data_IF_203350559188
#
_entry.id   IF_203350559188
#
_cell.length_a   1.000
_cell.length_b   1.000
_cell.length_c   1.000
_cell.angle_alpha   90.00
_cell.angle_beta   90.00
_cell.angle_gamma   90.00
#
_symmetry.space_group_name_H-M   'P 1'
#
loop_
_entity.id
_entity.type
_entity.pdbx_description
1 polymer ?
#
# COMPACT_ATOMS: atom_id res chain seq x y z
N UNK A 1 1.97 28.47 21.41
CA UNK A 1 1.62 26.89 21.34
C UNK A 1 0.39 26.69 21.53
N UNK A 2 -0.85 26.21 21.05
CA UNK A 2 -1.41 25.07 21.77
C UNK A 2 -1.54 24.05 22.36
N UNK A 3 -1.78 23.78 23.68
CA UNK A 3 -1.67 22.54 24.52
C UNK A 3 -3.05 21.05 23.77
N UNK A 4 -2.62 20.04 23.98
CA UNK A 4 -3.31 19.17 23.63
C UNK A 4 -4.69 19.39 24.50
N UNK A 5 -4.83 19.29 26.08
CA UNK A 5 -5.31 19.80 27.02
C UNK A 5 -6.72 20.94 25.96
N UNK A 6 -6.40 21.62 25.47
CA UNK A 6 -6.95 22.63 24.60
C UNK A 6 -7.86 21.91 23.41
N UNK A 7 -7.67 21.22 23.20
CA UNK A 7 -8.08 20.83 21.68
C UNK A 7 -9.01 19.99 21.67
N UNK A 8 -10.45 20.64 21.06
CA UNK A 8 -11.70 20.15 21.22
C UNK A 8 -12.28 19.30 19.86
N UNK A 9 -11.61 19.56 18.66
CA UNK A 9 -12.12 18.85 17.21
C UNK A 9 -10.16 18.71 16.46
N UNK A 10 -10.57 17.37 15.95
CA UNK A 10 -9.35 16.95 15.37
C UNK A 10 -10.01 16.42 13.71
N UNK A 11 -8.96 16.85 13.24
CA UNK A 11 -9.29 17.06 11.33
C UNK A 11 -8.37 15.78 10.81
N UNK A 12 -9.05 15.15 9.92
CA UNK A 12 -8.07 14.41 8.78
C UNK A 12 -8.43 13.52 8.00
N UNK A 13 -8.01 12.77 7.26
CA UNK A 13 -8.69 11.29 6.55
C UNK A 13 -9.73 10.74 7.09
N UNK A 14 -11.04 10.23 6.72
CA UNK A 14 -11.80 9.14 7.73
C UNK A 14 -10.79 8.17 8.19
N UNK A 15 -10.33 7.64 7.35
CA UNK A 15 -8.98 6.62 8.00
C UNK A 15 -8.42 6.66 8.88
N UNK A 16 -7.73 7.52 8.96
CA UNK A 16 -6.83 8.15 9.48
C UNK A 16 -7.77 8.19 11.23
N UNK A 17 -8.87 9.24 11.17
CA UNK A 17 -9.52 9.18 11.95
C UNK A 17 -9.90 8.01 12.94
N UNK A 18 -10.47 6.93 11.67
CA UNK A 18 -10.85 5.60 12.36
C UNK A 18 -9.74 4.97 12.61
N UNK A 19 -8.63 5.38 12.34
CA UNK A 19 -7.45 4.44 12.84
C UNK A 19 -6.53 4.89 14.58
N UNK A 20 -6.55 6.61 14.82
CA UNK A 20 -6.66 6.68 15.77
C UNK A 20 -8.11 7.37 16.90
N UNK A 21 -8.89 6.42 16.49
CA UNK A 21 -10.44 6.91 17.71
C UNK A 21 -10.33 6.18 19.05
N UNK A 22 -9.21 5.44 19.16
CA UNK A 22 -9.17 5.49 21.12
C UNK A 22 -8.30 6.94 21.76
N UNK A 23 -7.61 7.07 20.71
CA UNK A 23 -6.86 8.06 21.41
C UNK A 23 -7.60 9.42 21.33
N UNK A 24 -8.70 9.83 20.62
CA UNK A 24 -9.37 10.83 20.33
C UNK A 24 -10.79 10.33 21.34
N UNK A 25 -11.39 9.68 22.04
CA UNK A 25 -12.42 9.20 22.47
C UNK A 25 -11.71 9.69 23.97
N UNK A 26 -10.40 9.12 24.48
CA UNK A 26 -10.06 9.28 25.92
C UNK A 26 -9.38 10.65 25.83
N UNK A 27 -9.27 11.53 25.33
CA UNK A 27 -9.16 13.11 25.26
C UNK A 27 -10.40 14.15 24.32
N UNK A 28 -11.65 12.92 24.69
CA UNK A 28 -13.01 13.71 24.35
C UNK A 28 -13.09 14.82 22.99
N UNK A 29 -12.02 14.46 21.93
CA UNK A 29 -11.42 15.09 20.86
C UNK A 29 -12.88 14.68 20.10
N UNK A 30 -13.59 15.48 18.85
CA UNK A 30 -14.20 15.38 18.28
C UNK A 30 -13.38 15.41 17.00
N UNK A 31 -13.88 14.27 16.33
CA UNK A 31 -13.41 13.75 14.99
C UNK A 31 -14.18 14.74 13.64
N UNK A 32 -13.44 15.66 12.92
CA UNK A 32 -13.93 15.74 11.81
C UNK A 32 -13.31 15.26 10.65
N UNK A 33 -14.35 15.15 9.35
CA UNK A 33 -13.30 14.44 8.49
C UNK A 33 -13.17 15.83 7.55
N UNK A 34 -11.65 15.31 7.10
CA UNK A 34 -11.09 16.04 5.68
C UNK A 34 -11.15 15.43 4.69
N UNK A 35 -10.95 15.72 3.42
CA UNK A 35 -10.27 15.43 2.61
C UNK A 35 -9.09 14.43 2.69
N UNK A 36 -8.14 15.35 2.70
CA UNK A 36 -7.25 14.37 3.03
C UNK A 36 -5.85 14.88 4.49
N UNK A 37 -5.16 14.22 4.85
CA UNK A 37 -4.64 14.13 6.20
C UNK A 37 -3.36 15.28 5.91
N UNK A 38 -2.20 15.68 4.81
CA UNK A 38 -2.11 16.59 4.59
C UNK A 38 -2.59 18.24 4.53
N UNK A 39 -3.80 17.97 3.92
CA UNK A 39 -4.78 19.26 3.37
C UNK A 39 -5.41 19.46 4.90
N UNK A 40 -5.58 18.39 5.67
CA UNK A 40 -5.99 18.90 7.15
C UNK A 40 -5.04 20.03 7.64
N UNK A 41 -3.86 19.29 7.87
CA UNK A 41 -2.42 19.86 8.56
C UNK A 41 -2.35 21.52 7.68
N UNK A 42 -2.76 21.55 6.36
CA UNK A 42 -1.95 22.69 5.49
C UNK A 42 -3.45 23.91 6.18
N UNK A 43 -4.67 23.61 6.06
CA UNK A 43 -5.81 23.77 6.33
C UNK A 43 -6.27 24.55 7.74
N UNK A 44 -5.26 23.97 8.26
CA UNK A 44 -5.54 24.22 10.39
C UNK A 44 -3.96 25.61 10.25
N UNK A 45 -3.09 25.68 9.34
CA UNK A 45 -1.99 25.96 9.43
C UNK A 45 -2.14 27.35 8.57
N UNK A 46 -3.35 27.84 7.54
CA UNK A 46 -3.87 28.55 7.24
C UNK A 46 -4.92 29.29 7.69
N UNK A 47 -5.51 28.29 8.91
CA UNK A 47 -6.67 29.23 9.70
C UNK A 47 -7.83 29.26 8.92
N UNK A 48 -8.44 28.73 7.75
CA UNK A 48 -9.54 28.59 6.83
C UNK A 48 -10.20 27.69 7.64
N UNK A 49 -10.40 27.70 8.85
CA UNK A 49 -11.30 26.94 9.61
C UNK A 49 -12.73 27.71 9.98
N UNK A 50 -13.78 26.91 9.22
CA UNK A 50 -15.27 27.57 9.40
C UNK A 50 -15.75 27.84 10.63
N UNK A 51 -15.15 27.65 11.75
CA UNK A 51 -15.44 28.24 13.33
C UNK A 51 -15.11 28.67 13.63
N UNK A 52 -13.58 29.91 13.05
CA UNK A 52 -12.97 30.78 13.88
C UNK A 52 -12.72 30.80 15.04
N UNK A 53 -12.90 29.44 15.48
CA UNK A 53 -11.82 29.60 16.91
C UNK A 53 -10.30 28.65 16.39
N UNK A 54 -9.22 29.18 16.70
CA UNK A 54 -8.00 28.49 16.48
C UNK A 54 -7.51 27.70 16.95
N UNK A 55 -7.71 28.49 18.10
CA UNK A 55 -7.20 27.18 19.41
C UNK A 55 -7.60 26.22 19.81
N UNK A 56 -8.49 25.78 19.59
CA UNK A 56 -9.04 24.38 20.00
C UNK A 56 -9.13 23.07 18.73
N UNK A 57 -8.90 23.71 17.36
CA UNK A 57 -8.18 22.86 16.28
C UNK A 57 -7.21 22.01 16.03
N UNK A 58 -7.20 20.66 15.94
CA UNK A 58 -5.91 19.88 15.60
C UNK A 58 -6.19 19.20 14.36
N UNK A 59 -5.23 18.99 13.77
CA UNK A 59 -4.91 17.85 12.72
C UNK A 59 -3.96 16.67 13.12
N UNK A 60 -4.73 15.51 12.69
CA UNK A 60 -3.89 14.59 12.67
C UNK A 60 -3.42 14.29 11.19
N UNK A 61 -2.01 14.12 11.31
CA UNK A 61 -1.16 14.30 9.75
C UNK A 61 0.09 13.37 10.26
N UNK A 62 0.58 13.42 8.96
CA UNK A 62 2.20 13.14 9.44
C UNK A 62 3.22 13.90 9.87
N UNK A 63 4.64 13.95 11.18
CA UNK A 63 4.83 14.33 11.17
C UNK A 63 5.71 15.77 10.05
N UNK A 64 5.88 14.79 8.64
CA UNK A 64 6.17 15.84 7.71
C UNK A 64 5.58 16.74 7.56
N UNK A 65 3.89 16.46 7.42
CA UNK A 65 3.36 17.76 7.00
C UNK A 65 3.13 18.62 8.28
N UNK A 66 3.87 18.49 9.28
CA UNK A 66 3.65 19.47 10.22
C UNK A 66 4.83 20.31 10.21
N UNK A 67 6.04 19.82 9.49
CA UNK A 67 7.28 20.49 9.50
C UNK A 67 7.23 21.18 8.30
N UNK A 68 6.36 20.80 7.43
CA UNK A 68 6.00 21.49 6.11
C UNK A 68 5.10 23.20 6.27
N UNK A 69 4.25 22.67 6.98
CA UNK A 69 3.53 23.96 7.25
C UNK A 69 3.96 24.63 8.86
N UNK A 70 5.05 24.29 9.36
CA UNK A 70 5.28 24.99 10.79
C UNK A 70 4.06 24.98 11.87
N UNK A 71 3.89 23.65 11.92
CA UNK A 71 2.64 23.07 13.23
C UNK A 71 3.67 22.49 14.13
N UNK A 72 3.07 22.88 15.83
CA UNK A 72 3.42 22.03 16.72
C UNK A 72 3.22 20.63 16.78
N UNK A 73 3.77 19.59 17.02
CA UNK A 73 3.65 18.04 17.46
C UNK A 73 3.15 18.24 18.99
N UNK A 74 1.76 17.88 18.81
CA UNK A 74 1.19 17.77 20.45
C UNK A 74 1.24 16.60 20.84
N UNK A 75 1.01 15.25 19.88
CA UNK A 75 0.92 14.01 20.24
C UNK A 75 1.82 13.16 18.95
N UNK A 76 2.14 11.93 19.32
CA UNK A 76 2.75 11.38 18.38
C UNK A 76 2.08 9.36 18.76
N UNK A 77 2.36 9.10 18.12
CA UNK A 77 1.57 7.35 17.75
C UNK A 77 0.25 7.64 18.13
N UNK A 78 -0.62 8.41 17.75
CA UNK A 78 -1.78 8.51 18.25
C UNK A 78 -3.17 7.50 17.57
N UNK A 79 -2.00 6.72 16.75
CA UNK A 79 -2.98 5.31 16.01
C UNK A 79 -3.08 4.38 16.64
N UNK A 80 -4.28 3.64 16.85
CA UNK A 80 -3.99 2.08 17.69
C UNK A 80 -3.43 0.62 17.46
N UNK A 81 -2.60 1.08 16.29
CA UNK A 81 -1.94 0.04 15.55
C UNK A 81 -0.47 0.41 15.46
N UNK A 82 0.88 0.47 16.06
CA UNK A 82 1.83 0.43 15.76
C UNK A 82 2.84 -0.34 14.47
N UNK A 83 1.52 -1.34 13.98
CA UNK A 83 2.34 -2.20 12.99
C UNK A 83 1.66 -1.71 11.42
N UNK A 84 0.53 -0.39 11.54
CA UNK A 84 0.41 -0.11 9.96
C UNK A 84 1.57 0.67 8.70
N UNK A 85 1.52 -0.28 8.50
CA UNK A 85 2.78 -0.45 7.20
C UNK A 85 2.18 -0.31 5.86
N UNK A 86 2.35 0.71 4.82
CA UNK A 86 2.39 0.83 3.85
C UNK A 86 3.51 0.72 2.31
N UNK A 87 3.31 -0.37 1.92
CA UNK A 87 4.02 -0.67 1.17
C UNK A 87 3.96 -0.10 -0.21
N UNK A 88 5.27 0.47 -0.20
CA UNK A 88 5.40 1.72 -1.98
C UNK A 88 6.18 0.62 -3.03
N UNK A 89 6.12 0.74 -3.90
CA UNK A 89 6.36 0.53 -5.52
C UNK A 89 7.36 1.39 -6.01
N UNK A 90 8.13 1.37 -6.53
CA UNK A 90 9.53 2.35 -7.32
C UNK A 90 8.77 2.27 -8.94
N UNK A 91 8.06 2.32 -10.07
CA UNK A 91 8.57 2.12 -10.78
C UNK A 91 9.54 2.84 -11.93
N UNK A 92 10.20 2.44 -12.87
CA UNK A 92 10.87 2.71 -14.08
C UNK A 92 10.49 2.66 -15.35
N UNK A 93 10.59 3.17 -16.46
CA UNK A 93 10.61 2.63 -17.84
C UNK A 93 10.63 1.40 -18.27
N UNK A 94 10.24 0.76 -19.45
CA UNK A 94 11.01 -0.47 -19.89
C UNK A 94 12.64 -0.08 -20.20
N UNK A 95 13.50 -0.96 -20.19
CA UNK A 95 14.67 -0.98 -20.14
C UNK A 95 15.72 0.00 -19.38
N UNK A 96 15.22 0.25 -18.58
CA UNK A 96 15.78 1.19 -17.20
C UNK A 96 16.31 0.39 -16.41
N UNK A 97 17.63 0.44 -15.73
CA UNK A 97 18.47 -0.90 -15.46
C UNK A 97 17.79 -1.46 -14.47
N UNK A 98 17.75 -2.83 -14.22
CA UNK A 98 17.33 -3.98 -13.46
C UNK A 98 18.44 -3.85 -12.20
N UNK A 99 17.29 -4.06 -11.18
CA UNK A 99 17.88 -3.99 -9.39
C UNK A 99 18.99 -5.36 -9.70
N UNK A 100 20.32 -4.78 -9.18
CA UNK A 100 21.00 -5.84 -9.17
C UNK A 100 20.78 -7.38 -8.35
N UNK A 101 21.15 -8.25 -8.82
CA UNK A 101 20.66 -9.36 -7.68
C UNK A 101 18.97 -9.39 -7.54
N UNK A 102 17.79 -9.20 -8.06
CA UNK A 102 16.69 -8.81 -7.96
C UNK A 102 16.45 -10.05 -6.54
N UNK A 103 15.24 -9.86 -5.88
CA UNK A 103 14.86 -11.23 -4.82
C UNK A 103 13.52 -11.15 -5.35
N UNK A 104 12.76 -10.62 -5.74
CA UNK A 104 11.76 -10.46 -6.02
C UNK A 104 11.03 -10.23 -7.43
N UNK A 105 10.12 -11.18 -7.84
CA UNK A 105 9.72 -10.76 -9.10
C UNK A 105 7.98 -10.31 -9.23
N UNK A 106 7.59 -9.70 -9.78
CA UNK A 106 5.65 -9.32 -9.73
C UNK A 106 5.62 -9.72 -11.26
N UNK A 107 4.58 -10.58 -11.42
CA UNK A 107 4.02 -11.05 -12.41
C UNK A 107 2.31 -10.44 -12.37
N UNK A 108 1.82 -10.54 -13.89
CA UNK A 108 0.60 -10.38 -13.77
C UNK A 108 0.15 -11.64 -15.06
N UNK A 109 -0.88 -12.93 -14.64
CA UNK A 109 -1.17 -12.98 -15.69
C UNK A 109 -2.67 -13.73 -15.79
N UNK A 110 -3.27 -14.10 -16.86
CA UNK A 110 -4.79 -14.55 -16.98
C UNK A 110 -5.20 -15.66 -16.99
N UNK A 111 -6.37 -16.35 -16.40
CA UNK A 111 -6.68 -17.55 -16.81
C UNK A 111 -8.01 -17.34 -17.28
N UNK A 112 -9.23 -18.82 -17.37
CA UNK A 112 -10.27 -18.74 -17.72
C UNK A 112 -10.55 -18.73 -16.40
N UNK A 113 -11.81 -18.73 -16.20
CA UNK A 113 -12.95 -18.51 -15.02
C UNK A 113 -13.77 -19.80 -14.48
N UNK A 114 -12.77 -21.08 -14.78
CA UNK A 114 -13.16 -22.10 -14.51
C UNK A 114 -12.63 -23.16 -13.04
N UNK A 115 -13.50 -24.01 -12.54
CA UNK A 115 -12.98 -25.18 -11.77
C UNK A 115 -11.41 -25.22 -12.00
N UNK A 116 -10.42 -25.13 -11.13
CA UNK A 116 -9.06 -25.39 -11.03
C UNK A 116 -7.99 -24.73 -12.03
N UNK A 117 -8.21 -23.39 -12.41
CA UNK A 117 -7.75 -22.77 -13.46
C UNK A 117 -6.76 -22.22 -12.72
N UNK A 118 -7.17 -21.52 -11.51
CA UNK A 118 -5.88 -21.40 -10.52
C UNK A 118 -5.38 -21.72 -9.67
N UNK A 119 -5.68 -22.83 -9.11
CA UNK A 119 -5.19 -24.29 -8.83
C UNK A 119 -3.91 -24.70 -9.47
N UNK A 120 -4.34 -24.74 -10.88
CA UNK A 120 -3.31 -25.50 -12.03
C UNK A 120 -1.91 -24.78 -11.54
N UNK A 121 -2.19 -23.40 -12.11
CA UNK A 121 -1.00 -21.91 -11.92
C UNK A 121 -0.28 -21.88 -10.39
N UNK A 122 -0.71 -22.31 -9.25
CA UNK A 122 -0.72 -22.39 -8.15
C UNK A 122 0.33 -23.63 -8.02
N UNK A 123 -0.48 -24.68 -8.24
CA UNK A 123 0.88 -25.78 -8.45
C UNK A 123 1.91 -25.68 -8.90
N UNK A 124 2.23 -24.82 -10.16
CA UNK A 124 3.63 -24.51 -10.84
C UNK A 124 4.44 -24.26 -9.60
N UNK A 125 3.58 -23.05 -9.12
CA UNK A 125 4.74 -22.04 -8.08
C UNK A 125 5.34 -23.00 -6.76
N UNK A 126 4.28 -23.85 -6.31
CA UNK A 126 5.19 -25.23 -5.79
C UNK A 126 6.00 -26.00 -6.76
N UNK A 127 5.88 -26.53 -7.28
CA UNK A 127 6.99 -27.45 -7.91
C UNK A 127 7.72 -26.31 -8.62
N UNK A 128 8.43 -25.61 -8.82
CA UNK A 128 9.62 -24.68 -9.25
C UNK A 128 10.23 -24.06 -7.69
N UNK A 129 9.39 -24.59 -6.08
CA UNK A 129 9.77 -24.10 -5.02
C UNK A 129 9.82 -22.70 -5.33
N UNK A 130 9.15 -21.77 -5.71
CA UNK A 130 8.68 -20.21 -5.76
C UNK A 130 7.51 -19.93 -4.63
N UNK A 131 8.07 -18.95 -3.57
CA UNK A 131 6.99 -19.03 -2.91
C UNK A 131 6.77 -17.34 -2.98
N UNK A 132 5.11 -17.31 -2.66
CA UNK A 132 4.85 -16.63 -3.14
C UNK A 132 3.77 -15.43 -2.12
N UNK A 133 4.48 -14.12 -2.15
CA UNK A 133 4.31 -13.25 -0.67
C UNK A 133 2.68 -12.00 -1.60
N UNK A 134 2.40 -11.92 -2.12
CA UNK A 134 1.12 -11.57 -3.19
C UNK A 134 0.71 -12.32 -3.68
N UNK A 135 -0.55 -12.32 -3.63
CA UNK A 135 -2.07 -13.09 -4.57
C UNK A 135 -3.15 -12.41 -4.56
N UNK A 136 -3.12 -11.45 -5.70
CA UNK A 136 -4.41 -11.02 -5.83
C UNK A 136 -4.92 -10.95 -7.12
N UNK A 137 -6.89 -11.43 -7.28
CA UNK A 137 -7.47 -11.90 -7.99
C UNK A 137 -8.13 -10.22 -8.47
N UNK A 138 -8.46 -10.08 -9.90
CA UNK A 138 -9.20 -9.00 -10.19
C UNK A 138 -9.84 -9.39 -11.52
N UNK A 139 -11.49 -9.19 -11.70
CA UNK A 139 -12.25 -9.69 -12.99
C UNK A 139 -11.40 -8.94 -14.09
N UNK A 140 -10.90 -9.12 -15.26
CA UNK A 140 -11.03 -8.56 -15.95
C UNK A 140 -11.94 -7.74 -16.50
N UNK A 141 -12.01 -6.83 -17.49
CA UNK A 141 -12.56 -5.19 -17.87
C UNK A 141 -13.10 -5.70 -19.25
N UNK A 142 -12.23 -6.37 -19.77
CA UNK A 142 -12.78 -6.50 -21.29
C UNK A 142 -13.14 -7.79 -21.91
N UNK A 143 -12.30 -8.97 -21.32
CA UNK A 143 -13.06 -10.11 -21.40
C UNK A 143 -13.61 -10.93 -20.22
N UNK A 144 -15.08 -10.73 -20.97
CA UNK A 144 -15.84 -11.88 -19.85
C UNK A 144 -15.30 -13.30 -19.72
N UNK A 145 -15.40 -13.88 -18.38
CA UNK A 145 -14.97 -14.66 -18.10
C UNK A 145 -13.39 -15.20 -17.71
N UNK A 146 -12.53 -13.76 -17.58
CA UNK A 146 -11.53 -14.30 -17.59
C UNK A 146 -11.02 -13.24 -16.09
N UNK A 147 -10.01 -13.83 -15.22
CA UNK A 147 -9.59 -12.99 -14.15
C UNK A 147 -8.19 -12.78 -14.63
N UNK A 148 -7.42 -11.47 -14.35
CA UNK A 148 -6.21 -11.32 -13.71
C UNK A 148 -5.79 -11.50 -12.80
N UNK A 149 -4.32 -12.01 -12.51
CA UNK A 149 -4.03 -12.14 -11.30
C UNK A 149 -2.87 -11.82 -11.09
N UNK A 150 -2.60 -10.98 -9.97
CA UNK A 150 -1.01 -10.03 -9.54
C UNK A 150 -0.56 -10.97 -8.72
N UNK A 151 0.50 -11.13 -8.75
CA UNK A 151 1.46 -12.50 -8.06
C UNK A 151 3.19 -11.24 -7.63
N UNK A 152 3.41 -11.48 -6.51
CA UNK A 152 4.73 -11.08 -6.48
C UNK A 152 5.30 -12.77 -5.46
N UNK A 153 6.12 -12.90 -6.20
CA UNK A 153 7.26 -14.05 -5.59
C UNK A 153 8.51 -13.89 -5.49
N UNK A 154 8.95 -14.78 -4.37
CA UNK A 154 10.56 -14.45 -4.19
C UNK A 154 10.55 -16.18 -4.06
N UNK A 155 12.10 -16.96 -4.48
CA UNK A 155 12.80 -17.56 -3.65
C UNK A 155 12.88 -18.25 -2.30
N UNK A 156 12.60 -19.36 -1.83
CA UNK A 156 12.52 -19.56 -0.54
C UNK A 156 13.86 -18.49 0.61
N UNK A 157 14.95 -19.17 -0.10
CA UNK A 157 16.24 -18.51 0.51
C UNK A 157 16.36 -17.14 0.48
N UNK A 158 15.61 -16.23 -0.56
CA UNK A 158 15.44 -15.73 -1.00
C UNK A 158 16.77 -14.84 -1.43
N UNK A 159 17.72 -16.18 -2.44
CA UNK A 159 18.33 -15.62 -3.32
C UNK A 159 18.00 -14.72 -4.13
N UNK A 160 18.74 -14.40 -5.27
CA UNK A 160 18.61 -13.85 -6.33
C UNK A 160 17.58 -14.68 -7.38
N UNK A 161 16.55 -13.93 -8.04
CA UNK A 161 15.67 -14.48 -9.03
C UNK A 161 16.83 -14.15 -10.24
N UNK A 162 17.33 -15.96 -10.91
CA UNK A 162 18.07 -15.92 -12.03
C UNK A 162 17.07 -15.48 -12.96
N UNK A 163 17.87 -15.28 -14.36
CA UNK A 163 17.02 -15.33 -15.68
C UNK A 163 16.43 -16.95 -16.11
N UNK A 164 17.34 -17.90 -15.89
CA UNK A 164 17.18 -19.19 -16.24
C UNK A 164 15.60 -19.71 -15.10
N UNK A 165 15.70 -19.72 -13.70
CA UNK A 165 14.34 -19.94 -13.27
C UNK A 165 13.16 -19.21 -13.80
N UNK A 166 13.56 -17.53 -13.98
CA UNK A 166 12.13 -16.41 -14.12
C UNK A 166 11.95 -17.30 -15.69
N UNK A 167 12.85 -17.15 -16.47
CA UNK A 167 12.49 -17.73 -18.13
C UNK A 167 11.97 -19.55 -18.05
N UNK A 168 11.70 -20.43 -17.35
CA UNK A 168 11.27 -21.43 -16.58
C UNK A 168 9.52 -21.28 -16.23
N UNK A 169 9.68 -20.46 -14.85
CA UNK A 169 8.39 -19.79 -14.45
C UNK A 169 7.44 -19.05 -16.11
N UNK A 170 8.00 -18.41 -16.27
CA UNK A 170 7.33 -17.95 -17.55
C UNK A 170 6.56 -18.66 -18.74
N UNK A 171 7.84 -19.51 -19.22
CA UNK A 171 7.14 -20.41 -20.09
C UNK A 171 6.46 -21.41 -19.95
N UNK A 172 6.37 -21.75 -18.62
CA UNK A 172 5.37 -23.08 -18.16
C UNK A 172 4.07 -22.25 -17.63
N UNK A 173 4.17 -21.00 -17.14
CA UNK A 173 2.98 -20.13 -16.74
C UNK A 173 2.17 -19.65 -18.40
N UNK A 174 2.87 -19.73 -19.17
CA UNK A 174 2.41 -19.88 -20.27
C UNK A 174 1.57 -20.20 -21.11
N UNK A 175 1.95 -21.62 -20.82
CA UNK A 175 1.16 -23.09 -21.28
C UNK A 175 0.01 -23.31 -20.52
N UNK A 176 -0.28 -22.83 -19.45
CA UNK A 176 -1.48 -22.83 -17.98
C UNK A 176 -2.56 -21.18 -18.27
N UNK A 177 -1.68 -20.45 -18.63
CA UNK A 177 -2.16 -19.18 -18.90
C UNK A 177 -3.06 -18.37 -20.01
N UNK A 178 -3.80 -17.78 -20.22
CA UNK A 178 -4.10 -16.79 -21.68
C UNK A 178 -3.08 -15.97 -22.27
N UNK A 179 -2.59 -15.08 -20.97
CA UNK A 179 -2.03 -14.19 -20.60
C UNK A 179 -0.46 -14.31 -19.76
N UNK A 180 0.50 -13.47 -19.83
CA UNK A 180 1.61 -13.48 -19.26
C UNK A 180 2.35 -12.54 -19.07
N UNK A 181 2.66 -11.61 -18.37
CA UNK A 181 3.60 -10.59 -18.74
C UNK A 181 4.67 -10.03 -16.69
N UNK A 182 5.58 -10.19 -17.48
CA UNK A 182 6.60 -9.73 -16.06
C UNK A 182 6.15 -8.57 -16.03
N UNK A 183 5.77 -7.99 -15.12
CA UNK A 183 5.80 -6.20 -14.42
C UNK A 183 6.94 -5.83 -13.85
N UNK A 184 8.13 -6.57 -13.21
CA UNK A 184 9.53 -6.13 -13.11
C UNK A 184 10.17 -7.09 -11.94
N UNK A 185 11.55 -7.00 -11.57
CA UNK A 185 12.41 -7.99 -11.19
C UNK A 185 12.77 -6.47 -10.00
N UNK A 186 13.12 -6.66 -8.75
CA UNK A 186 13.33 -5.75 -7.66
C UNK A 186 13.77 -6.67 -6.42
N UNK A 187 14.76 -5.79 -6.07
CA UNK A 187 14.96 -6.00 -4.43
C UNK A 187 13.93 -5.28 -3.45
N UNK A 188 13.85 -6.07 -2.27
CA UNK A 188 12.78 -5.43 -1.42
C UNK A 188 14.04 -4.78 -0.69
N UNK A 189 13.83 -3.89 -0.14
CA UNK A 189 14.86 -3.65 1.04
C UNK A 189 15.12 -4.43 2.36
#
# INVERSE_FOLDING_TARGET
>A
GAALADIAVARSHPQALAQSRSFLEEHRIEARAATNTARAARDLAAGDDPSGVRATHAAIASERAAAIYGLDVLARDVQRSSSNTTRFVVLGRAGADSSPAPTKVMLAYTTANEPGALHRTLGLFAELEVNLTRLESRPTRDTPWEYDFFVDCERPDRAAFDDALLGELVAQLGALAQRVRVLGAFRTA
#
